data_IF_560648228889
#
_entry.id   IF_560648228889
#
_cell.length_a   1.000
_cell.length_b   1.000
_cell.length_c   1.000
_cell.angle_alpha   90.00
_cell.angle_beta   90.00
_cell.angle_gamma   90.00
#
_symmetry.space_group_name_H-M   'P 1'
#
loop_
_entity.id
_entity.type
_entity.pdbx_description
1 polymer ?
#
# COMPACT_ATOMS: atom_id res chain seq x y z
N UNK A 1 4.77 -5.99 15.62
CA UNK A 1 4.68 -6.40 14.18
C UNK A 1 5.01 -5.11 13.48
N UNK A 2 4.35 -3.87 13.54
CA UNK A 2 4.63 -2.73 12.70
C UNK A 2 5.92 -2.50 12.45
N UNK A 3 7.14 -2.22 13.49
CA UNK A 3 8.04 -1.68 13.45
C UNK A 3 9.23 -2.87 12.17
N UNK A 4 8.80 -4.11 12.40
CA UNK A 4 9.42 -5.12 11.21
C UNK A 4 8.63 -4.82 10.14
N UNK A 5 7.34 -4.12 9.90
CA UNK A 5 7.02 -4.15 8.59
C UNK A 5 7.12 -2.47 7.66
N UNK A 6 7.62 -1.89 8.49
CA UNK A 6 8.52 -0.29 8.11
C UNK A 6 9.99 -1.19 7.80
N UNK A 7 10.64 -1.80 8.81
CA UNK A 7 12.23 -1.77 8.48
C UNK A 7 12.29 -2.52 7.16
N UNK A 8 11.51 -3.73 7.25
CA UNK A 8 11.55 -4.62 5.56
C UNK A 8 11.17 -4.11 4.37
N UNK A 9 10.06 -3.16 4.44
CA UNK A 9 10.24 -1.83 3.76
C UNK A 9 10.82 -0.95 2.97
N UNK A 10 12.08 0.11 4.34
CA UNK A 10 13.25 0.40 4.36
C UNK A 10 14.21 -0.69 3.38
N UNK A 11 14.05 -2.03 4.07
CA UNK A 11 15.26 -2.67 2.80
C UNK A 11 14.98 -2.93 1.50
N UNK A 12 13.76 -3.44 1.56
CA UNK A 12 13.19 -3.48 -0.06
C UNK A 12 13.10 -2.22 -1.13
N UNK A 13 13.36 -1.43 -0.18
CA UNK A 13 13.63 0.16 -1.19
C UNK A 13 15.00 0.56 -1.44
N UNK A 14 15.62 0.18 -0.66
CA UNK A 14 16.86 0.34 -0.43
C UNK A 14 17.79 -0.46 -1.96
N UNK A 15 17.00 -2.11 -1.45
CA UNK A 15 17.64 -3.06 -2.56
C UNK A 15 16.78 -2.54 -3.93
N UNK A 16 15.25 -1.67 -4.31
CA UNK A 16 14.80 -1.41 -5.63
C UNK A 16 16.04 -0.12 -6.03
N UNK A 17 16.25 0.60 -5.25
CA UNK A 17 17.15 1.81 -5.51
C UNK A 17 18.57 1.68 -5.54
N UNK A 18 19.32 0.35 -5.30
CA UNK A 18 20.75 -0.24 -5.50
C UNK A 18 20.30 -0.73 -7.10
N UNK A 19 19.53 -1.67 -7.26
CA UNK A 19 19.45 -2.21 -8.78
C UNK A 19 18.53 -1.19 -9.84
N UNK A 20 18.16 -0.38 -9.63
CA UNK A 20 17.46 0.54 -10.11
C UNK A 20 18.25 1.21 -11.17
N UNK A 21 19.46 1.48 -11.05
CA UNK A 21 20.44 1.64 -12.18
C UNK A 21 20.90 1.06 -13.27
N UNK A 22 21.00 -0.54 -12.71
CA UNK A 22 21.73 -1.48 -13.37
C UNK A 22 20.77 -2.18 -14.31
N UNK A 23 19.12 -2.66 -14.33
CA UNK A 23 18.38 -3.02 -15.44
C UNK A 23 18.29 -2.27 -16.44
N UNK A 24 17.86 -2.77 -17.24
CA UNK A 24 17.04 -1.94 -18.61
C UNK A 24 16.16 -2.02 -18.24
N UNK A 25 14.84 -1.46 -18.20
CA UNK A 25 13.91 -1.02 -17.91
C UNK A 25 12.62 -1.55 -19.27
N UNK A 26 11.38 -1.95 -19.40
CA UNK A 26 10.26 -2.35 -20.12
C UNK A 26 9.30 -0.85 -19.72
N UNK A 27 9.86 -0.08 -20.96
CA UNK A 27 8.60 1.08 -20.52
C UNK A 27 7.19 0.45 -21.63
N UNK A 28 6.63 0.53 -20.49
CA UNK A 28 5.36 0.15 -20.85
C UNK A 28 4.16 1.25 -20.56
N UNK A 29 4.71 2.32 -20.45
CA UNK A 29 4.11 3.97 -19.69
C UNK A 29 4.19 5.01 -21.18
N UNK A 30 4.97 4.47 -22.30
CA UNK A 30 5.22 5.72 -23.40
C UNK A 30 4.63 6.80 -23.60
N UNK A 31 3.07 6.43 -23.40
CA UNK A 31 2.10 7.82 -24.47
C UNK A 31 1.43 8.39 -23.20
N UNK A 32 2.35 8.71 -21.41
CA UNK A 32 1.27 9.40 -20.49
C UNK A 32 2.60 10.91 -20.50
N UNK A 33 2.11 11.59 -20.63
CA UNK A 33 2.70 13.14 -20.08
C UNK A 33 3.74 12.85 -19.24
N UNK A 34 3.17 12.20 -17.99
CA UNK A 34 3.93 11.92 -16.83
C UNK A 34 5.64 11.05 -16.81
N UNK A 35 5.17 10.47 -18.35
CA UNK A 35 6.50 9.42 -18.27
C UNK A 35 8.03 10.11 -17.91
N UNK A 36 8.01 11.35 -18.19
CA UNK A 36 9.45 12.40 -18.13
C UNK A 36 8.92 12.90 -17.31
N UNK A 37 9.59 11.91 -15.77
CA UNK A 37 10.00 12.55 -14.37
C UNK A 37 11.44 13.51 -14.67
N UNK A 38 11.17 14.66 -14.40
CA UNK A 38 12.39 15.44 -14.66
C UNK A 38 13.51 14.40 -13.45
N UNK A 39 14.82 14.64 -14.27
CA UNK A 39 15.98 14.21 -13.27
C UNK A 39 16.51 14.98 -12.10
N UNK A 40 16.01 15.65 -11.59
CA UNK A 40 16.86 16.15 -10.34
C UNK A 40 16.94 15.54 -9.42
N UNK A 41 18.14 15.92 -8.83
CA UNK A 41 19.10 14.86 -7.84
C UNK A 41 18.26 14.22 -6.68
N UNK A 42 17.39 14.89 -6.28
CA UNK A 42 16.86 14.30 -4.93
C UNK A 42 15.33 13.18 -5.28
N UNK A 43 14.70 13.33 -6.92
CA UNK A 43 14.68 12.16 -7.11
C UNK A 43 14.77 11.07 -7.40
N UNK A 44 16.20 10.95 -7.92
CA UNK A 44 16.23 10.13 -8.40
C UNK A 44 16.42 8.56 -8.26
N UNK A 45 16.81 8.58 -6.80
CA UNK A 45 16.35 7.33 -5.84
C UNK A 45 15.10 6.96 -5.66
N UNK A 46 13.54 7.54 -5.50
CA UNK A 46 12.51 7.66 -5.59
C UNK A 46 12.08 7.16 -7.37
N UNK A 47 12.92 7.50 -8.33
CA UNK A 47 12.49 7.11 -9.65
C UNK A 47 12.73 5.37 -10.41
N UNK A 48 13.27 4.84 -9.01
CA UNK A 48 13.65 3.52 -9.63
C UNK A 48 11.89 2.92 -9.11
N UNK A 49 11.24 3.35 -8.07
CA UNK A 49 9.93 2.67 -7.67
C UNK A 49 8.72 3.66 -8.43
N UNK A 50 8.82 4.40 -9.37
CA UNK A 50 7.69 5.17 -10.10
C UNK A 50 7.85 4.16 -11.46
N UNK A 51 7.30 3.08 -11.29
CA UNK A 51 6.95 1.78 -12.54
C UNK A 51 5.91 1.70 -12.18
N UNK A 52 5.57 1.28 -14.14
CA UNK A 52 4.18 0.58 -14.34
C UNK A 52 2.60 1.31 -13.70
N UNK A 53 1.97 1.09 -13.14
CA UNK A 53 0.96 1.60 -12.74
C UNK A 53 1.35 3.26 -11.64
N UNK A 54 2.30 3.27 -11.31
CA UNK A 54 2.59 4.46 -10.26
C UNK A 54 2.66 5.21 -11.38
N UNK A 55 2.92 5.36 -12.45
CA UNK A 55 2.54 6.66 -13.65
C UNK A 55 1.19 7.21 -13.37
N UNK A 56 0.23 6.18 -13.91
CA UNK A 56 -0.89 6.78 -13.59
C UNK A 56 -1.40 7.04 -12.34
N UNK A 57 -0.83 6.54 -11.17
CA UNK A 57 -1.64 7.61 -10.29
C UNK A 57 -0.94 8.53 -9.61
N UNK A 58 0.38 8.87 -10.54
CA UNK A 58 1.00 10.25 -10.13
C UNK A 58 0.25 11.10 -11.68
N UNK A 59 -0.27 10.39 -12.74
CA UNK A 59 -1.21 11.49 -13.56
C UNK A 59 -2.28 11.80 -12.86
N UNK A 60 -2.89 10.66 -11.96
CA UNK A 60 -4.67 11.21 -11.88
C UNK A 60 -4.22 12.34 -10.98
N UNK A 61 -3.13 12.02 -9.63
CA UNK A 61 -2.76 13.20 -8.53
C UNK A 61 -2.86 14.51 -9.26
N UNK A 62 -1.86 14.54 -9.98
CA UNK A 62 -1.56 15.87 -11.55
C UNK A 62 -2.96 16.81 -11.83
N UNK A 63 -3.15 16.01 -12.89
CA UNK A 63 -4.15 16.36 -14.10
C UNK A 63 -5.78 15.81 -13.52
N UNK A 64 -5.78 14.57 -12.42
CA UNK A 64 -7.09 14.33 -12.80
C UNK A 64 -7.36 12.98 -13.96
N UNK A 65 -8.68 12.79 -13.79
CA UNK A 65 -9.08 11.68 -15.01
C UNK A 65 -9.37 12.98 -16.32
N UNK A 66 -8.13 12.77 -17.20
CA UNK A 66 -8.29 13.25 -18.67
C UNK A 66 -8.36 12.23 -19.14
N UNK A 67 -8.36 10.68 -19.32
CA UNK A 67 -8.21 9.97 -20.62
C UNK A 67 -9.45 8.45 -19.78
N UNK A 68 -9.39 8.06 -20.79
CA UNK A 68 -10.61 7.26 -20.09
C UNK A 68 -9.83 5.71 -19.84
N UNK A 69 -8.71 5.62 -19.81
CA UNK A 69 -7.84 4.27 -20.08
C UNK A 69 -7.44 4.66 -18.49
N UNK A 70 -7.68 5.98 -17.41
CA UNK A 70 -6.89 6.15 -16.28
C UNK A 70 -8.05 5.95 -15.06
N UNK A 71 -9.29 5.72 -15.56
CA UNK A 71 -10.84 5.40 -14.91
C UNK A 71 -10.61 4.17 -14.39
N UNK A 72 -10.02 3.42 -14.19
CA UNK A 72 -9.74 2.46 -13.91
C UNK A 72 -8.84 2.34 -12.84
N UNK A 73 -8.29 3.38 -12.51
CA UNK A 73 -7.02 4.00 -10.87
C UNK A 73 -8.72 4.29 -10.22
N UNK A 74 -8.39 3.68 -8.87
CA UNK A 74 -9.09 4.61 -7.94
C UNK A 74 -9.02 5.63 -7.39
N UNK A 75 -9.75 6.66 -7.28
CA UNK A 75 -9.49 7.81 -6.34
C UNK A 75 -8.89 8.21 -5.30
N UNK A 76 -8.88 7.55 -4.47
CA UNK A 76 -8.35 7.23 -3.11
C UNK A 76 -7.05 7.69 -2.99
N UNK A 77 -6.43 7.21 -3.79
CA UNK A 77 -4.87 6.93 -3.09
C UNK A 77 -4.20 8.25 -4.23
N UNK A 78 -4.48 8.44 -5.09
CA UNK A 78 -4.29 9.80 -6.03
C UNK A 78 -4.51 10.98 -5.23
N UNK A 79 -5.68 10.96 -5.06
CA UNK A 79 -6.40 12.08 -3.94
C UNK A 79 -4.87 12.62 -2.53
N UNK A 80 -5.17 11.45 -2.07
CA UNK A 80 -3.76 11.10 -1.25
C UNK A 80 -2.22 11.69 -1.49
N UNK A 81 -2.41 11.04 -2.51
CA UNK A 81 -1.16 11.68 -2.60
C UNK A 81 -1.08 13.15 -3.36
N UNK A 82 -2.23 13.60 -4.25
CA UNK A 82 -2.10 14.86 -4.31
C UNK A 82 -2.27 15.72 -2.67
N UNK A 83 -2.43 15.75 -2.12
CA UNK A 83 -2.91 16.66 -0.61
C UNK A 83 -1.81 16.63 -0.12
N UNK A 84 -1.29 15.21 0.39
CA UNK A 84 0.18 15.65 1.35
C UNK A 84 1.12 15.90 0.02
N UNK A 85 1.29 15.92 -0.84
CA UNK A 85 2.57 16.21 -2.22
C UNK A 85 2.53 17.80 -2.18
N UNK A 86 0.90 18.32 -2.02
CA UNK A 86 0.99 20.02 -2.13
C UNK A 86 1.31 20.17 -0.67
N UNK A 87 1.19 19.42 0.68
CA UNK A 87 2.01 19.93 1.86
C UNK A 87 3.19 19.98 2.07
N UNK A 88 4.11 18.67 1.21
CA UNK A 88 5.44 18.51 1.20
C UNK A 88 6.07 19.45 0.27
N UNK A 89 5.24 19.73 -1.47
CA UNK A 89 6.11 20.85 -1.64
C UNK A 89 5.85 22.25 -1.04
N UNK A 90 5.23 22.66 -0.44
CA UNK A 90 5.62 24.07 1.12
C UNK A 90 7.11 23.86 1.47
N UNK A 91 7.68 22.86 1.61
CA UNK A 91 8.97 22.94 2.12
C UNK A 91 10.35 23.59 1.01
N UNK A 92 9.52 23.63 -0.24
CA UNK A 92 10.28 23.53 -1.40
C UNK A 92 11.33 23.11 -2.11
N UNK A 93 10.65 21.76 -2.22
CA UNK A 93 10.75 20.54 -2.54
C UNK A 93 10.00 20.93 -3.99
N UNK A 94 10.18 20.70 -5.44
CA UNK A 94 9.90 19.95 -6.45
C UNK A 94 8.44 19.58 -6.70
N UNK A 95 7.59 19.87 -7.13
CA UNK A 95 5.86 19.54 -6.61
C UNK A 95 6.03 17.89 -7.19
N UNK A 96 6.51 17.29 -8.39
CA UNK A 96 6.57 16.15 -8.86
C UNK A 96 7.68 15.11 -7.78
N UNK A 97 8.49 15.17 -7.12
CA UNK A 97 9.02 15.14 -6.03
C UNK A 97 8.16 14.35 -4.65
N UNK A 98 7.79 15.73 -4.26
CA UNK A 98 6.61 15.55 -3.49
C UNK A 98 6.01 14.87 -3.46
N UNK A 99 4.93 14.81 -4.61
CA UNK A 99 3.96 13.81 -4.74
C UNK A 99 4.15 12.23 -5.14
N UNK A 100 5.75 12.14 -5.27
CA UNK A 100 6.40 10.67 -5.51
C UNK A 100 6.54 10.30 -3.96
N UNK A 101 7.12 11.24 -2.92
CA UNK A 101 7.68 11.00 -1.64
C UNK A 101 6.51 10.68 -0.87
N UNK A 102 5.14 11.98 -1.19
CA UNK A 102 4.24 10.96 -0.52
C UNK A 102 3.45 10.03 -0.58
N UNK A 103 2.81 9.57 -2.15
CA UNK A 103 2.88 8.31 -2.01
C UNK A 103 3.93 7.20 -1.61
N UNK A 104 5.00 7.45 -1.41
CA UNK A 104 5.93 6.35 -0.73
C UNK A 104 5.42 6.23 0.49
N UNK A 105 5.24 7.40 1.13
CA UNK A 105 5.01 7.24 2.73
C UNK A 105 4.09 6.61 3.05
N UNK A 106 2.53 7.48 1.84
CA UNK A 106 1.56 6.84 2.16
C UNK A 106 1.68 5.43 2.88
N UNK A 107 2.12 4.64 1.19
CA UNK A 107 2.24 3.20 1.21
C UNK A 107 3.00 2.32 2.52
N UNK A 108 4.13 2.74 2.66
CA UNK A 108 5.12 2.66 3.87
C UNK A 108 3.93 2.62 5.13
N UNK A 109 3.44 3.94 5.60
CA UNK A 109 2.34 4.07 6.87
C UNK A 109 1.55 3.13 6.52
N UNK A 110 0.72 2.83 5.54
CA UNK A 110 -0.30 2.10 5.36
C UNK A 110 -0.10 0.33 5.29
N UNK A 111 1.47 0.24 5.22
CA UNK A 111 1.72 -1.41 5.06
C UNK A 111 2.24 -1.31 6.67
N UNK A 112 2.87 -0.80 7.40
CA UNK A 112 2.85 -0.54 9.08
C UNK A 112 1.50 -0.61 9.64
N UNK A 113 0.77 0.32 9.46
CA UNK A 113 -0.91 -0.36 9.94
C UNK A 113 -1.51 -1.58 9.31
N UNK A 114 -1.34 -2.16 8.62
CA UNK A 114 -1.98 -3.30 8.11
C UNK A 114 -0.74 -4.13 8.52
N UNK A 115 0.17 -4.10 8.72
CA UNK A 115 0.77 -5.75 9.52
C UNK A 115 0.47 -5.51 10.74
N UNK A 116 0.33 -4.24 11.72
CA UNK A 116 -0.36 -4.23 12.84
C UNK A 116 -1.72 -4.57 13.16
N UNK A 117 -2.58 -4.66 12.45
CA UNK A 117 -4.14 -4.60 12.07
C UNK A 117 -3.98 -6.60 11.82
N UNK A 118 -2.92 -7.25 10.72
CA UNK A 118 -3.00 -8.14 10.67
C UNK A 118 -2.41 -8.87 11.72
N UNK A 119 -2.09 -8.78 12.50
CA UNK A 119 -1.55 -9.58 13.91
C UNK A 119 -2.66 -9.44 14.80
N UNK A 120 -3.40 -8.51 14.64
CA UNK A 120 -4.39 -8.34 15.93
C UNK A 120 -5.59 -8.75 15.18
N UNK A 121 -5.81 -8.81 14.29
CA UNK A 121 -6.65 -9.89 13.59
C UNK A 121 -6.58 -11.48 13.84
N UNK A 122 -5.05 -11.55 13.54
CA UNK A 122 -4.70 -13.10 13.72
C UNK A 122 -5.10 -13.84 14.98
N UNK A 123 -4.70 -12.57 16.39
CA UNK A 123 -4.64 -12.81 17.48
C UNK A 123 -6.56 -13.02 18.18
N UNK A 124 -6.96 -12.63 17.13
CA UNK A 124 -9.03 -13.07 17.30
C UNK A 124 -9.12 -14.29 16.96
N UNK A 125 -8.48 -14.74 15.68
CA UNK A 125 -8.98 -16.67 14.73
C UNK A 125 -7.96 -17.16 15.12
N UNK A 126 -6.58 -16.92 16.01
CA UNK A 126 -5.35 -17.88 16.16
C UNK A 126 -4.63 -17.98 17.33
N UNK A 127 -4.29 -18.95 17.80
CA UNK A 127 -3.17 -18.71 18.96
C UNK A 127 -2.12 -18.04 19.05
N UNK A 128 -1.39 -17.18 19.47
CA UNK A 128 -0.39 -16.30 19.51
C UNK A 128 0.65 -16.52 18.40
N UNK A 129 1.27 -17.45 19.07
CA UNK A 129 2.20 -18.43 17.91
C UNK A 129 1.81 -18.08 16.28
N UNK A 130 0.63 -18.61 16.03
CA UNK A 130 0.03 -18.58 14.80
C UNK A 130 -0.17 -17.33 14.12
N UNK A 131 -0.46 -16.47 15.14
CA UNK A 131 -0.96 -14.73 15.16
C UNK A 131 0.44 -14.03 14.46
N UNK A 132 1.94 -14.91 15.19
CA UNK A 132 3.11 -13.80 14.73
C UNK A 132 3.69 -14.37 12.92
N UNK A 133 3.00 -15.60 13.47
CA UNK A 133 4.20 -16.65 12.12
C UNK A 133 3.13 -16.15 10.82
N UNK A 134 1.73 -15.67 10.92
CA UNK A 134 0.67 -15.36 9.98
C UNK A 134 1.22 -13.67 9.27
N UNK A 135 1.93 -13.03 10.42
CA UNK A 135 1.80 -11.31 10.53
C UNK A 135 3.27 -11.51 9.67
N UNK A 136 4.65 -12.32 9.79
CA UNK A 136 5.81 -12.41 9.37
C UNK A 136 5.28 -12.70 7.96
N UNK A 137 4.90 -13.82 7.69
CA UNK A 137 4.28 -14.17 6.65
C UNK A 137 3.79 -13.16 5.30
N UNK A 138 3.05 -12.31 6.26
CA UNK A 138 2.38 -10.91 5.21
C UNK A 138 3.90 -9.97 5.17
N UNK A 139 4.85 -10.07 6.17
CA UNK A 139 5.47 -8.72 6.00
C UNK A 139 6.53 -9.62 4.87
N UNK A 140 6.88 -10.24 4.83
CA UNK A 140 7.95 -10.55 4.20
C UNK A 140 7.04 -11.57 2.70
N UNK A 141 6.08 -11.01 2.26
CA UNK A 141 5.58 -11.32 1.35
C UNK A 141 6.45 -11.03 0.07
N UNK A 142 6.94 -11.99 -1.29
CA UNK A 142 7.67 -11.98 -2.28
C UNK A 142 7.16 -10.71 -3.47
N UNK A 143 5.67 -10.34 -3.29
CA UNK A 143 4.95 -9.63 -4.04
C UNK A 143 5.91 -8.00 -3.50
N UNK A 144 6.67 -7.91 -2.34
CA UNK A 144 6.68 -6.58 -1.12
C UNK A 144 7.16 -5.95 -1.94
N UNK A 145 8.01 -5.58 -3.16
CA UNK A 145 7.64 -4.05 -3.79
C UNK A 145 6.23 -3.43 -4.35
N UNK A 146 5.40 -4.14 -4.66
CA UNK A 146 4.24 -3.26 -4.71
C UNK A 146 3.69 -2.53 -3.76
N UNK A 147 4.10 -3.37 -2.39
CA UNK A 147 3.83 -2.82 -1.11
C UNK A 147 4.83 -1.32 -0.54
N UNK A 148 5.84 -1.50 -1.41
CA UNK A 148 6.63 -0.57 -0.64
C UNK A 148 7.16 0.99 -1.79
N UNK A 149 6.38 0.73 -3.32
CA UNK A 149 6.70 1.51 -4.06
C UNK A 149 4.87 2.34 -4.08
N UNK A 150 4.54 3.13 -5.29
CA UNK A 150 3.60 3.69 -5.44
C UNK A 150 1.73 3.49 -5.89
N UNK A 151 1.88 2.19 -4.97
CA UNK A 151 0.79 1.62 -5.35
C UNK A 151 -0.39 1.34 -4.36
N UNK A 152 -1.64 0.97 -4.78
CA UNK A 152 -2.71 0.93 -4.07
C UNK A 152 -2.71 -0.13 -2.83
N UNK A 153 -2.05 -1.11 -3.14
CA UNK A 153 -1.63 -2.10 -2.60
C UNK A 153 -1.93 -2.31 -0.96
N UNK A 154 -0.81 -1.89 -0.44
CA UNK A 154 -1.01 -0.98 0.71
C UNK A 154 -1.88 -0.59 1.71
N UNK A 155 -2.16 0.77 1.15
CA UNK A 155 -3.66 1.38 1.30
C UNK A 155 -5.15 0.21 1.46
N UNK A 156 -5.28 -0.37 1.16
CA UNK A 156 -5.94 -1.50 0.37
C UNK A 156 -6.25 -2.37 1.30
N UNK A 157 -4.53 -3.39 1.64
CA UNK A 157 -4.70 -4.07 2.70
C UNK A 157 -4.74 -3.55 4.12
N UNK A 158 -4.04 -1.96 4.38
CA UNK A 158 -4.45 -1.78 5.63
C UNK A 158 -6.14 -1.50 5.83
N UNK A 159 -7.13 -1.08 4.67
CA UNK A 159 -8.25 -0.57 5.16
C UNK A 159 -9.40 -2.03 5.04
N UNK A 160 -9.10 -3.28 4.40
CA UNK A 160 -9.50 -4.36 4.19
C UNK A 160 -9.75 -4.77 5.14
N UNK A 161 -7.90 -5.02 6.39
CA UNK A 161 -8.03 -6.28 7.30
C UNK A 161 -8.46 -5.15 8.31
N UNK A 162 -8.45 -4.04 8.05
CA UNK A 162 -8.93 -2.79 9.66
C UNK A 162 -10.58 -3.53 9.39
N UNK A 163 -11.65 -3.64 8.40
CA UNK A 163 -12.60 -3.72 8.20
C UNK A 163 -12.33 -5.33 8.71
N UNK A 164 -12.21 -6.53 8.58
CA UNK A 164 -12.04 -7.62 8.94
C UNK A 164 -12.13 -7.30 9.94
N UNK A 165 -11.09 -6.92 10.63
CA UNK A 165 -10.79 -6.71 12.27
C UNK A 165 -11.87 -6.64 13.12
N UNK A 166 -12.57 -5.69 12.88
CA UNK A 166 -13.52 -4.86 13.36
C UNK A 166 -14.67 -5.97 13.33
N UNK A 167 -14.86 -6.18 12.07
CA UNK A 167 -16.19 -7.55 11.83
C UNK A 167 -15.85 -8.49 13.49
N UNK A 168 -14.75 -9.13 12.89
CA UNK A 168 -14.44 -10.57 13.97
C UNK A 168 -14.39 -10.07 14.89
N UNK A 169 -14.04 -9.38 15.30
CA UNK A 169 -14.02 -8.53 16.88
C UNK A 169 -15.49 -8.20 17.81
N UNK A 170 -16.41 -7.68 17.16
CA UNK A 170 -17.66 -7.89 17.32
C UNK A 170 -18.40 -9.05 17.24
N UNK A 171 -17.81 -9.63 16.58
CA UNK A 171 -18.66 -11.35 16.60
C UNK A 171 -18.17 -11.73 17.87
N UNK A 172 -16.54 -11.63 17.92
CA UNK A 172 -16.00 -12.26 19.34
C UNK A 172 -16.46 -11.83 20.63
N UNK A 173 -17.13 -10.30 20.33
CA UNK A 173 -17.59 -9.66 22.11
C UNK A 173 -19.39 -10.23 21.90
N UNK A 174 -19.92 -10.88 21.15
CA UNK A 174 -21.33 -10.87 21.37
C UNK A 174 -21.64 -12.98 21.34
N UNK A 175 -20.11 -13.28 20.84
CA UNK A 175 -20.41 -14.84 21.58
C UNK A 175 -19.68 -15.28 22.60
N UNK A 176 -19.28 -14.04 23.56
CA UNK A 176 -18.41 -14.13 24.81
C UNK A 176 -19.23 -14.98 25.83
N UNK A 177 -20.48 -15.47 25.10
CA UNK A 177 -21.76 -15.99 26.27
C UNK A 177 -22.12 -17.11 25.36
N UNK A 178 -21.37 -17.80 24.39
CA UNK A 178 -21.45 -19.19 23.84
C UNK A 178 -20.23 -19.48 23.88
N UNK A 179 -20.15 -20.90 24.25
CA UNK A 179 -18.98 -21.18 23.87
C UNK A 179 -18.46 -21.70 22.44
N UNK A 180 -17.40 -21.41 21.95
CA UNK A 180 -17.13 -22.11 20.37
C UNK A 180 -17.58 -20.79 19.23
N UNK A 181 -16.67 -20.23 19.00
CA UNK A 181 -16.48 -19.85 17.93
C UNK A 181 -16.32 -20.47 16.50
N UNK A 182 -17.63 -21.45 16.45
CA UNK A 182 -17.95 -21.95 14.76
C UNK A 182 -17.91 -20.70 14.07
N UNK A 183 -17.37 -19.94 13.33
CA UNK A 183 -17.74 -19.57 12.42
C UNK A 183 -18.83 -20.20 11.16
N UNK A 184 -20.00 -20.50 11.09
CA UNK A 184 -20.59 -20.98 10.38
C UNK A 184 -20.46 -20.63 8.99
N UNK A 185 -19.46 -21.52 8.37
CA UNK A 185 -19.70 -21.24 6.64
C UNK A 185 -20.64 -20.68 6.02
N UNK A 186 -22.09 -21.19 6.37
CA UNK A 186 -23.37 -20.86 6.04
C UNK A 186 -23.51 -19.38 6.18
N UNK A 187 -23.03 -18.73 7.05
CA UNK A 187 -23.22 -17.05 6.94
C UNK A 187 -22.30 -16.67 5.46
N UNK A 188 -21.38 -17.39 4.86
CA UNK A 188 -20.19 -16.60 4.15
C UNK A 188 -21.43 -17.10 2.88
N UNK A 189 -22.04 -18.31 2.85
CA UNK A 189 -22.92 -18.59 1.53
C UNK A 189 -24.19 -17.42 1.51
N UNK A 190 -24.99 -16.67 2.64
CA UNK A 190 -26.13 -16.33 2.19
C UNK A 190 -25.67 -14.53 1.94
N UNK A 191 -24.44 -14.61 2.11
CA UNK A 191 -24.14 -12.77 1.74
C UNK A 191 -23.64 -13.13 0.55
N UNK A 192 -23.99 -14.10 -0.72
CA UNK A 192 -23.86 -14.13 -1.77
C UNK A 192 -25.40 -14.52 -2.61
N UNK A 193 -26.35 -13.99 -1.98
CA UNK A 193 -27.89 -14.18 -2.57
C UNK A 193 -28.19 -12.56 -2.56
#
# INVERSE_FOLDING_TARGET
MWKEGLLFRVLIFAFAALLGEGVIDYDSSLDLPSSHVPVTTPCNLLRSIVKWDSLYFLEVAHNGYMYEKIHAFFPLYPMLIRFFGEIIALSGLETECSYILAGVLISWISFAAASEMMFRLSKILFSETRAELSTYLFIINPAGIFMSALYTTSLFSFLSITGLYFFYKDMSLENKGKSVITVPLRNWIAGTV
#
